data_IF_782538821584
#
_entry.id   IF_782538821584
#
_cell.length_a   1.000
_cell.length_b   1.000
_cell.length_c   1.000
_cell.angle_alpha   90.00
_cell.angle_beta   90.00
_cell.angle_gamma   90.00
#
_symmetry.space_group_name_H-M   'P 1'
#
loop_
_entity.id
_entity.type
_entity.pdbx_description
1 polymer ?
#
# COMPACT_ATOMS: atom_id res chain seq x y z
N UNK A 1 5.18 -6.61 -17.89
CA UNK A 1 6.07 -7.33 -17.00
C UNK A 1 7.14 -8.34 -18.25
N UNK A 2 8.13 -8.44 -18.55
CA UNK A 2 8.92 -9.00 -19.71
C UNK A 2 10.66 -9.38 -19.11
N UNK A 3 9.98 -11.00 -19.76
CA UNK A 3 11.49 -11.93 -19.09
C UNK A 3 12.83 -11.35 -19.84
N UNK A 4 12.48 -10.44 -20.61
CA UNK A 4 13.95 -10.00 -21.54
C UNK A 4 15.23 -9.22 -20.78
N UNK A 5 14.36 -8.25 -19.71
CA UNK A 5 14.66 -7.56 -18.77
C UNK A 5 15.80 -8.51 -18.23
N UNK A 6 15.68 -9.92 -17.63
CA UNK A 6 15.93 -10.23 -16.80
C UNK A 6 17.64 -10.25 -17.13
N UNK A 7 18.39 -10.59 -18.57
CA UNK A 7 19.87 -10.57 -18.86
C UNK A 7 20.30 -9.26 -18.48
N UNK A 8 19.62 -8.20 -18.59
CA UNK A 8 20.03 -6.80 -18.20
C UNK A 8 20.26 -6.69 -16.64
N UNK A 9 19.65 -7.39 -15.78
CA UNK A 9 19.89 -6.89 -14.30
C UNK A 9 21.12 -7.79 -14.12
N UNK A 10 21.71 -7.11 -12.92
CA UNK A 10 22.77 -7.74 -11.68
C UNK A 10 21.86 -9.18 -11.27
N UNK A 11 22.83 -10.14 -10.71
CA UNK A 11 22.31 -11.63 -10.41
C UNK A 11 20.68 -11.31 -9.29
N UNK A 12 21.41 -10.37 -8.27
CA UNK A 12 20.40 -10.58 -7.44
C UNK A 12 19.83 -9.89 -7.61
N UNK A 13 19.03 -9.09 -8.61
CA UNK A 13 17.48 -8.34 -8.91
C UNK A 13 17.21 -9.37 -9.86
N UNK A 14 18.20 -9.81 -10.71
CA UNK A 14 17.07 -11.24 -11.62
C UNK A 14 16.81 -12.27 -10.73
N UNK A 15 17.34 -13.02 -10.01
CA UNK A 15 16.61 -13.81 -9.18
C UNK A 15 15.14 -13.09 -8.92
N UNK A 16 15.30 -12.37 -7.66
CA UNK A 16 13.75 -11.83 -7.30
C UNK A 16 13.17 -11.63 -8.28
N UNK A 17 12.96 -10.50 -9.45
CA UNK A 17 12.13 -10.69 -10.71
C UNK A 17 11.93 -11.76 -11.20
N UNK A 18 12.88 -12.96 -11.25
CA UNK A 18 12.63 -14.42 -11.78
C UNK A 18 11.05 -14.78 -10.90
N UNK A 19 11.29 -14.76 -9.84
CA UNK A 19 10.61 -15.28 -8.77
C UNK A 19 9.02 -14.33 -8.45
N UNK A 20 9.10 -13.37 -9.22
CA UNK A 20 7.87 -12.27 -9.61
C UNK A 20 7.18 -12.64 -10.34
N UNK A 21 7.96 -12.80 -11.56
CA UNK A 21 7.71 -13.22 -13.12
C UNK A 21 7.05 -14.76 -13.00
N UNK A 22 7.64 -15.56 -11.99
CA UNK A 22 6.74 -17.09 -11.97
C UNK A 22 5.62 -16.97 -11.06
N UNK A 23 5.47 -16.28 -9.93
CA UNK A 23 4.27 -15.83 -9.50
C UNK A 23 3.30 -15.52 -10.24
N UNK A 24 3.30 -14.57 -10.79
CA UNK A 24 2.27 -13.66 -11.59
C UNK A 24 2.01 -14.74 -12.82
N UNK A 25 2.87 -15.48 -13.39
CA UNK A 25 2.35 -16.79 -14.13
C UNK A 25 1.52 -17.62 -14.00
N UNK A 26 1.75 -17.96 -12.89
CA UNK A 26 1.28 -19.17 -11.74
C UNK A 26 -0.14 -18.88 -11.72
N UNK A 27 -0.27 -17.22 -11.11
CA UNK A 27 -1.45 -16.88 -10.49
C UNK A 27 -2.55 -16.75 -11.85
N UNK A 28 -2.25 -16.13 -13.01
CA UNK A 28 -2.35 -16.45 -14.24
C UNK A 28 -3.25 -17.42 -14.83
N UNK A 29 -2.06 -18.38 -14.53
CA UNK A 29 -2.42 -19.89 -15.20
C UNK A 29 -3.82 -20.70 -13.93
N UNK A 30 -3.72 -20.40 -12.68
CA UNK A 30 -4.39 -20.68 -11.54
C UNK A 30 -6.19 -19.86 -12.13
N UNK A 31 -5.69 -18.62 -12.07
CA UNK A 31 -7.21 -18.12 -12.21
C UNK A 31 -7.70 -18.03 -13.91
N UNK A 32 -6.96 -18.92 -14.45
CA UNK A 32 -7.59 -18.62 -16.02
C UNK A 32 -8.43 -19.97 -16.11
N UNK A 33 -8.35 -20.99 -14.77
CA UNK A 33 -9.08 -22.40 -14.60
C UNK A 33 -10.62 -22.04 -14.68
N UNK A 34 -10.75 -21.08 -14.04
CA UNK A 34 -11.89 -20.89 -13.02
C UNK A 34 -12.92 -19.28 -13.78
N UNK A 35 -12.07 -18.86 -14.89
CA UNK A 35 -12.56 -17.47 -15.67
C UNK A 35 -11.76 -16.09 -16.21
N UNK A 36 -12.16 -15.01 -16.92
CA UNK A 36 -11.20 -14.55 -17.38
C UNK A 36 -9.92 -13.82 -16.77
N UNK A 37 -8.94 -13.73 -16.87
CA UNK A 37 -7.71 -13.37 -16.01
C UNK A 37 -7.27 -11.68 -16.23
N UNK A 38 -8.26 -11.28 -16.68
CA UNK A 38 -8.42 -9.47 -16.65
C UNK A 38 -7.47 -8.94 -15.91
N UNK A 39 -8.12 -9.12 -14.95
CA UNK A 39 -6.97 -8.78 -13.02
C UNK A 39 -6.08 -8.97 -12.95
N UNK A 40 -5.35 -10.04 -13.52
CA UNK A 40 -3.82 -10.16 -13.50
C UNK A 40 -3.02 -8.84 -14.06
N UNK A 41 -3.95 -8.64 -15.25
CA UNK A 41 -3.09 -7.34 -16.12
C UNK A 41 -3.05 -6.25 -15.20
N UNK A 42 -4.29 -5.52 -14.74
CA UNK A 42 -4.48 -5.01 -13.29
C UNK A 42 -3.63 -4.77 -12.43
N UNK A 43 -3.66 -6.27 -11.67
CA UNK A 43 -2.40 -6.27 -10.46
C UNK A 43 -1.11 -6.36 -11.04
N UNK A 44 -0.64 -6.59 -12.01
CA UNK A 44 0.67 -6.29 -13.10
C UNK A 44 1.12 -4.77 -12.88
N UNK A 45 0.02 -4.14 -13.65
CA UNK A 45 0.40 -2.64 -13.89
C UNK A 45 0.67 -2.12 -12.72
N UNK A 46 -0.51 -2.23 -11.48
CA UNK A 46 -0.12 -1.57 -10.25
C UNK A 46 1.57 -1.91 -9.61
N UNK A 47 1.72 -3.15 -9.75
CA UNK A 47 3.21 -3.37 -9.19
C UNK A 47 3.96 -2.67 -10.36
N UNK A 48 4.11 -2.30 -11.42
CA UNK A 48 4.54 -1.71 -12.11
C UNK A 48 4.85 0.25 -11.71
N UNK A 49 3.44 0.58 -10.86
CA UNK A 49 3.34 1.69 -10.54
C UNK A 49 4.20 1.76 -9.31
N UNK A 50 4.22 0.88 -8.35
CA UNK A 50 4.64 0.66 -7.42
C UNK A 50 6.33 0.59 -7.41
N UNK A 51 6.56 -0.17 -8.32
CA UNK A 51 8.42 -0.26 -8.23
C UNK A 51 8.25 1.46 -8.97
N UNK A 52 7.99 2.12 -10.12
CA UNK A 52 8.49 2.96 -10.41
C UNK A 52 8.16 4.31 -9.36
N UNK A 53 7.50 4.55 -8.21
CA UNK A 53 7.26 4.78 -6.74
C UNK A 53 8.45 4.90 -6.17
N UNK A 54 8.57 3.62 -5.96
CA UNK A 54 10.40 3.21 -5.19
C UNK A 54 11.41 3.74 -5.93
N UNK A 55 11.22 3.91 -7.20
CA UNK A 55 12.63 4.58 -7.77
C UNK A 55 12.62 5.96 -7.84
N UNK A 56 11.46 6.43 -7.65
CA UNK A 56 11.42 7.89 -7.29
C UNK A 56 12.25 7.97 -5.77
N UNK A 57 11.81 7.38 -4.98
CA UNK A 57 12.40 7.68 -3.64
C UNK A 57 13.79 7.91 -3.66
N UNK A 58 14.24 6.83 -4.28
CA UNK A 58 15.52 6.25 -4.11
C UNK A 58 16.59 7.30 -5.12
N UNK A 59 15.44 7.94 -6.17
CA UNK A 59 16.33 9.46 -6.50
C UNK A 59 16.43 10.32 -5.70
N UNK A 60 15.85 10.64 -5.14
CA UNK A 60 15.47 11.99 -4.06
C UNK A 60 16.39 11.50 -3.04
N UNK A 61 16.25 10.10 -2.60
CA UNK A 61 17.60 9.99 -2.04
C UNK A 61 18.80 10.16 -2.02
N UNK A 62 19.46 9.72 -2.98
CA UNK A 62 20.14 9.81 -3.58
C UNK A 62 20.86 10.67 -4.09
N UNK A 63 20.34 12.15 -4.65
CA UNK A 63 20.12 13.47 -4.41
C UNK A 63 20.46 14.14 -3.51
N UNK A 64 19.87 13.40 -2.24
CA UNK A 64 19.35 14.74 -0.89
C UNK A 64 18.57 15.13 -1.01
N UNK A 65 17.70 15.08 -1.82
CA UNK A 65 16.47 16.14 -2.34
C UNK A 65 15.60 15.94 -1.32
N UNK A 66 15.03 16.83 -0.42
CA UNK A 66 13.83 16.43 0.47
C UNK A 66 12.42 17.88 -0.55
N UNK A 67 11.74 16.28 -1.24
CA UNK A 67 10.82 17.18 -1.93
C UNK A 67 9.82 18.16 -1.20
N UNK A 68 8.48 18.69 -2.04
CA UNK A 68 7.90 19.26 -1.36
C UNK A 68 6.83 18.42 -0.98
N UNK A 69 5.85 18.24 0.65
CA UNK A 69 5.16 17.16 1.37
C UNK A 69 3.42 17.01 0.04
N UNK A 70 3.41 17.68 -0.62
CA UNK A 70 2.76 17.53 -2.13
C UNK A 70 3.20 16.46 -2.86
N UNK A 71 4.16 16.78 -3.27
CA UNK A 71 4.74 15.96 -4.17
C UNK A 71 5.55 14.89 -3.80
N UNK A 72 5.96 14.48 -2.26
CA UNK A 72 6.31 13.41 -1.35
C UNK A 72 4.43 12.38 -1.52
N UNK A 73 3.93 13.35 -0.85
CA UNK A 73 2.45 12.07 -1.09
C UNK A 73 1.78 11.54 -2.46
N UNK A 74 2.07 11.90 -3.38
CA UNK A 74 1.29 11.90 -4.89
C UNK A 74 2.08 10.91 -5.11
N UNK A 75 3.92 10.51 -4.78
CA UNK A 75 4.36 9.40 -4.97
C UNK A 75 4.40 8.61 -3.63
N UNK A 76 4.01 8.60 -2.42
CA UNK A 76 3.84 7.62 -1.37
C UNK A 76 2.70 7.18 -1.41
N UNK A 77 1.88 7.82 -1.85
CA UNK A 77 0.30 6.95 -2.24
C UNK A 77 0.56 5.65 -2.91
N UNK A 78 1.23 5.81 -4.32
CA UNK A 78 1.49 4.94 -4.75
C UNK A 78 2.69 4.04 -4.16
N UNK A 79 3.44 4.16 -3.57
CA UNK A 79 4.70 3.61 -2.91
C UNK A 79 4.63 2.60 -1.55
N UNK A 80 2.99 3.02 -1.06
CA UNK A 80 2.12 2.75 0.07
C UNK A 80 2.09 0.89 -0.20
N UNK A 81 1.60 0.48 -1.37
CA UNK A 81 1.61 -0.87 -1.83
C UNK A 81 0.46 -1.09 -1.82
N UNK A 82 -0.94 -0.14 -0.73
CA UNK A 82 -2.05 -0.50 -0.43
C UNK A 82 -2.71 -1.22 -1.72
N UNK A 83 -3.14 0.07 -2.91
CA UNK A 83 -3.42 -0.41 -4.25
C UNK A 83 -3.06 -1.64 -5.05
N UNK A 84 -1.76 -2.10 -4.81
CA UNK A 84 -1.12 -3.14 -5.09
C UNK A 84 -1.47 -4.50 -4.65
N UNK A 85 -2.07 -4.05 -2.97
CA UNK A 85 -2.35 -5.59 -1.91
C UNK A 85 -3.71 -5.57 -2.57
N UNK A 86 -4.52 -4.16 -2.88
CA UNK A 86 -6.68 -4.39 -3.45
C UNK A 86 -6.33 -5.42 -4.66
N UNK A 87 -5.52 -5.14 -5.63
CA UNK A 87 -6.26 -5.58 -6.63
C UNK A 87 -5.58 -6.99 -6.64
N UNK A 88 -4.39 -7.41 -6.01
CA UNK A 88 -3.97 -9.10 -5.32
C UNK A 88 -5.32 -9.34 -5.11
N UNK A 89 -5.92 -8.72 -4.18
CA UNK A 89 -7.33 -9.82 -3.73
C UNK A 89 -8.20 -9.08 -4.49
N UNK A 90 -8.43 -8.53 -4.90
CA UNK A 90 -9.56 -9.00 -6.41
C UNK A 90 -9.75 -9.78 -7.03
N UNK A 91 -7.90 -10.50 -7.82
CA UNK A 91 -7.85 -11.36 -8.51
C UNK A 91 -7.92 -12.59 -8.07
N UNK A 92 -8.04 -13.02 -6.41
CA UNK A 92 -8.06 -14.24 -5.78
C UNK A 92 -10.21 -14.39 -5.38
N UNK A 93 -10.38 -12.90 -5.74
CA UNK A 93 -12.49 -12.87 -5.33
C UNK A 93 -12.77 -13.31 -6.96
N UNK A 94 -11.88 -13.42 -8.09
CA UNK A 94 -12.70 -14.01 -9.08
C UNK A 94 -13.09 -12.94 -10.12
N UNK A 95 -13.70 -13.16 -11.23
CA UNK A 95 -14.17 -12.14 -12.62
C UNK A 95 -15.68 -12.00 -12.29
N UNK A 96 -16.19 -13.13 -11.67
CA UNK A 96 -18.02 -12.55 -10.91
C UNK A 96 -18.24 -11.36 -10.24
N UNK A 97 -17.42 -11.59 -9.23
CA UNK A 97 -17.22 -10.54 -7.96
C UNK A 97 -17.03 -9.34 -8.85
N UNK A 98 -15.50 -9.78 -8.45
CA UNK A 98 -14.06 -8.22 -8.90
C UNK A 98 -14.07 -8.05 -10.43
N UNK A 99 -15.43 -7.90 -11.13
CA UNK A 99 -15.72 -7.51 -12.32
C UNK A 99 -14.93 -6.13 -13.19
N UNK A 100 -14.48 -6.21 -14.45
CA UNK A 100 -13.45 -5.10 -15.09
C UNK A 100 -13.73 -4.02 -14.56
N UNK A 101 -14.91 -3.39 -14.51
CA UNK A 101 -15.09 -2.18 -13.29
C UNK A 101 -14.88 -1.63 -12.21
N UNK A 102 -15.20 -2.88 -11.22
CA UNK A 102 -14.94 -2.58 -10.16
C UNK A 102 -12.63 -2.38 -9.99
N UNK A 103 -11.59 -3.24 -10.91
CA UNK A 103 -10.53 -2.96 -11.12
C UNK A 103 -10.24 -1.67 -11.45
N UNK A 104 -11.15 -1.07 -12.49
CA UNK A 104 -11.05 0.46 -13.29
C UNK A 104 -11.33 1.53 -11.90
N UNK A 105 -12.28 1.38 -11.24
CA UNK A 105 -12.73 2.24 -10.05
C UNK A 105 -11.35 2.29 -8.82
N UNK A 106 -10.88 0.91 -8.59
CA UNK A 106 -9.52 1.36 -7.50
C UNK A 106 -8.11 1.61 -8.11
N UNK A 107 -8.04 0.67 -9.81
CA UNK A 107 -7.18 1.71 -9.90
C UNK A 107 -7.22 3.10 -10.52
N UNK A 108 -8.10 3.92 -10.95
CA UNK A 108 -8.49 5.03 -11.14
C UNK A 108 -8.53 6.33 -9.90
N UNK A 109 -7.55 5.84 -8.73
CA UNK A 109 -7.64 6.56 -8.21
C UNK A 109 -8.86 7.25 -7.48
N UNK A 110 -9.76 6.15 -7.05
CA UNK A 110 -11.31 6.53 -6.16
C UNK A 110 -10.72 7.31 -4.47
N UNK A 111 -11.80 8.21 -4.62
CA UNK A 111 -11.39 8.74 -2.99
C UNK A 111 -11.21 7.88 -1.95
N UNK A 112 -11.74 6.78 -1.89
CA UNK A 112 -11.30 5.74 -0.18
C UNK A 112 -10.34 5.04 -0.56
N UNK A 113 -9.69 4.43 -1.96
CA UNK A 113 -8.37 3.64 -2.38
C UNK A 113 -7.17 4.85 -1.70
N UNK A 114 -7.33 6.28 -2.37
CA UNK A 114 -6.32 7.07 -2.45
C UNK A 114 -6.46 7.70 -0.49
N UNK A 115 -7.67 7.62 0.02
CA UNK A 115 -7.38 8.06 1.54
C UNK A 115 -6.80 6.60 1.88
N UNK A 116 -7.00 5.51 1.93
CA UNK A 116 -6.53 4.00 2.30
C UNK A 116 -5.36 4.42 2.02
N UNK A 117 -4.75 4.55 0.55
CA UNK A 117 -2.76 4.75 0.37
C UNK A 117 -2.21 6.09 1.50
N UNK A 118 -3.38 6.69 1.35
CA UNK A 118 -2.49 8.05 2.17
C UNK A 118 -2.17 7.25 3.78
N UNK A 119 -3.32 7.40 4.46
CA UNK A 119 -3.37 6.58 5.91
C UNK A 119 -1.98 5.60 5.88
N UNK A 120 -1.95 4.81 5.02
CA UNK A 120 -0.85 3.91 5.12
C UNK A 120 0.50 4.29 5.02
N UNK A 121 0.48 5.15 4.06
CA UNK A 121 1.83 6.20 3.82
C UNK A 121 2.32 6.66 5.13
N UNK A 122 1.14 7.88 5.35
CA UNK A 122 1.84 9.05 6.86
C UNK A 122 1.35 8.30 7.58
N UNK A 123 0.86 7.12 8.29
CA UNK A 123 1.14 6.27 9.40
C UNK A 123 2.44 5.79 9.40
N UNK A 124 2.72 4.59 8.54
CA UNK A 124 3.84 4.32 8.39
C UNK A 124 5.11 5.54 8.44
N UNK A 125 5.41 6.74 7.98
CA UNK A 125 6.35 7.48 8.37
C UNK A 125 6.85 8.08 9.55
N UNK A 126 5.29 8.56 9.89
CA UNK A 126 5.47 8.62 11.69
C UNK A 126 5.64 7.41 12.48
N UNK A 127 5.99 6.71 12.53
CA UNK A 127 6.25 5.39 13.37
C UNK A 127 7.60 5.37 12.91
N UNK A 128 7.50 4.97 11.67
CA UNK A 128 9.26 4.88 11.66
C UNK A 128 10.61 5.79 11.37
N UNK A 129 9.87 7.41 11.57
CA UNK A 129 10.55 8.45 11.58
C UNK A 129 10.95 8.55 13.23
N UNK A 130 9.86 7.90 14.25
CA UNK A 130 9.76 7.87 15.46
C UNK A 130 11.16 6.85 16.46
N UNK A 131 11.23 5.73 15.30
CA UNK A 131 11.95 4.91 15.55
C UNK A 131 13.36 4.12 15.40
N UNK A 132 13.00 4.59 13.95
CA UNK A 132 14.42 3.89 13.06
C UNK A 132 14.90 4.66 11.82
N UNK A 133 13.87 5.50 11.46
CA UNK A 133 14.23 6.23 9.82
C UNK A 133 15.19 7.10 10.07
N UNK A 134 15.34 8.05 11.17
CA UNK A 134 16.67 8.46 11.14
C UNK A 134 17.95 8.09 11.66
N UNK A 135 18.14 7.01 11.35
CA UNK A 135 18.84 6.10 11.65
C UNK A 135 19.62 5.42 10.81
N UNK A 136 18.93 5.46 9.62
CA UNK A 136 19.65 4.92 8.22
C UNK A 136 19.45 6.13 7.26
N UNK A 137 20.41 5.51 6.64
CA UNK A 137 20.42 6.68 4.99
C UNK A 137 19.44 6.58 4.42
N UNK A 138 17.81 6.78 4.36
CA UNK A 138 16.25 6.73 3.50
C UNK A 138 16.25 8.06 3.23
N UNK A 139 15.23 8.00 2.19
CA UNK A 139 14.55 9.25 1.48
C UNK A 139 13.50 9.85 2.84
N UNK A 140 13.52 11.07 3.11
CA UNK A 140 13.05 11.72 3.43
C UNK A 140 11.59 11.86 3.55
N UNK A 141 10.85 11.48 4.77
CA UNK A 141 9.38 10.69 4.96
C UNK A 141 8.23 11.85 4.96
N UNK A 142 7.33 11.70 5.23
CA UNK A 142 6.05 12.51 4.62
C UNK A 142 6.99 13.64 6.33
N UNK A 143 7.35 13.23 7.92
CA UNK A 143 7.59 14.29 8.72
C UNK A 143 8.16 15.40 8.22
N UNK A 144 9.54 14.52 7.81
CA UNK A 144 11.03 15.96 7.24
C UNK A 144 10.20 16.93 6.15
N UNK A 145 9.62 16.09 4.86
CA UNK A 145 8.78 17.03 4.03
C UNK A 145 8.04 17.82 4.75
N UNK A 146 6.91 18.07 5.58
CA UNK A 146 6.15 18.70 6.50
C UNK A 146 6.80 19.90 7.61
N UNK A 147 8.33 19.45 8.27
CA UNK A 147 8.70 20.23 9.04
C UNK A 147 9.74 21.31 7.84
N UNK A 148 10.42 20.92 6.61
CA UNK A 148 11.27 21.52 5.63
C UNK A 148 10.26 22.40 4.96
N UNK A 149 8.67 22.09 4.16
CA UNK A 149 7.99 23.20 3.85
C UNK A 149 7.58 23.78 4.43
N UNK A 150 7.10 23.67 5.58
CA UNK A 150 6.16 24.61 6.50
C UNK A 150 7.10 25.67 7.78
N UNK A 151 8.28 25.03 7.80
CA UNK A 151 9.88 25.30 8.28
C UNK A 151 9.13 25.55 10.10
N UNK A 152 7.91 24.04 10.04
CA UNK A 152 7.58 24.19 11.97
C UNK A 152 8.42 22.66 12.34
N UNK A 153 7.87 23.01 13.83
CA UNK A 153 8.83 21.74 14.93
C UNK A 153 8.19 20.44 13.91
N UNK A 154 9.12 19.39 14.55
CA UNK A 154 8.71 17.77 14.36
C UNK A 154 6.96 17.70 14.94
N UNK A 155 6.73 18.00 16.60
CA UNK A 155 5.85 17.82 16.92
C UNK A 155 4.56 18.22 16.44
N UNK A 156 4.62 19.74 15.67
CA UNK A 156 3.88 20.17 14.65
C UNK A 156 3.39 19.79 13.78
N UNK A 157 4.51 19.04 12.90
CA UNK A 157 4.24 18.36 11.92
C UNK A 157 3.49 17.24 11.64
N UNK A 158 3.96 16.82 13.00
CA UNK A 158 2.76 15.23 13.52
C UNK A 158 2.31 15.40 13.80
N UNK A 159 1.47 16.51 14.22
CA UNK A 159 -0.14 16.85 14.75
C UNK A 159 -0.66 17.49 13.22
N UNK A 160 -0.06 18.02 12.73
CA UNK A 160 -0.66 17.74 11.50
C UNK A 160 -0.68 16.45 10.29
N UNK A 161 0.00 15.74 10.24
CA UNK A 161 -0.23 14.75 9.37
C UNK A 161 -1.22 14.03 10.02
N UNK A 162 -1.58 13.42 11.14
CA UNK A 162 -2.71 12.81 12.19
C UNK A 162 -3.78 13.68 11.95
N UNK A 163 -3.69 15.04 11.58
CA UNK A 163 -4.96 15.43 11.35
C UNK A 163 -5.76 15.17 9.87
N UNK A 164 -4.64 14.84 8.70
CA UNK A 164 -5.18 14.74 7.18
C UNK A 164 -5.22 12.87 7.33
N UNK A 165 -4.64 12.16 8.34
CA UNK A 165 -5.04 10.72 8.55
C UNK A 165 -6.66 10.98 9.20
N UNK A 166 -6.81 11.65 10.30
CA UNK A 166 -8.21 11.90 10.42
C UNK A 166 -9.30 12.26 9.49
N UNK A 167 -8.73 13.35 7.95
CA UNK A 167 -9.61 13.43 7.22
C UNK A 167 -9.64 12.31 6.31
N UNK A 168 -8.63 11.75 6.00
CA UNK A 168 -8.81 10.73 4.93
C UNK A 168 -9.79 10.01 5.57
N UNK A 169 -9.81 9.38 6.96
CA UNK A 169 -10.91 8.23 7.07
C UNK A 169 -12.27 8.85 6.97
N UNK A 170 -12.38 10.33 7.37
CA UNK A 170 -13.41 10.55 6.94
C UNK A 170 -14.24 10.52 5.51
N UNK A 171 -13.17 10.54 4.08
CA UNK A 171 -13.62 10.16 2.86
C UNK A 171 -13.69 8.88 3.12
N UNK A 172 -13.10 7.97 3.44
CA UNK A 172 -13.45 6.38 3.98
C UNK A 172 -14.62 6.21 4.08
N UNK A 173 -15.48 7.15 5.28
CA UNK A 173 -16.73 6.50 6.29
C UNK A 173 -17.84 7.23 5.07
N UNK A 174 -17.37 8.73 3.85
CA UNK A 174 -18.26 8.87 3.21
C UNK A 174 -18.25 8.47 1.99
N UNK A 175 -17.45 7.63 1.23
CA UNK A 175 -17.69 7.07 0.16
C UNK A 175 -18.52 5.91 -0.07
N UNK A 176 -17.98 4.94 1.59
CA UNK A 176 -18.62 3.55 1.93
C UNK A 176 -20.03 3.58 2.34
N UNK A 177 -20.32 5.09 3.02
CA UNK A 177 -21.96 5.07 3.10
C UNK A 177 -22.38 5.20 2.38
N UNK A 178 -22.22 6.79 1.22
CA UNK A 178 -23.22 6.58 0.18
C UNK A 178 -23.48 6.01 -0.49
N UNK A 179 -22.54 4.64 -0.45
CA UNK A 179 -23.45 3.54 -1.42
C UNK A 179 -23.48 4.11 -3.14
N UNK A 180 -22.83 5.05 -3.89
CA UNK A 180 -22.94 5.31 -5.39
C UNK A 180 -23.23 4.09 -6.22
N UNK A 181 -24.32 4.85 -6.94
CA UNK A 181 -24.46 3.67 -8.34
C UNK A 181 -23.27 3.52 -9.01
N UNK A 182 -22.26 4.15 -8.64
CA UNK A 182 -20.85 3.64 -9.57
C UNK A 182 -19.56 3.00 -8.13
N UNK A 183 -20.29 2.46 -7.01
CA UNK A 183 -19.65 1.33 -6.14
C UNK A 183 -19.32 0.34 -6.83
N UNK A 184 -18.61 -0.63 -6.66
CA UNK A 184 -17.97 -1.67 -6.64
C UNK A 184 -19.14 -2.59 -5.54
N UNK A 185 -19.35 -3.92 -5.40
CA UNK A 185 -20.71 -4.23 -3.85
C UNK A 185 -19.60 -4.19 -3.03
N UNK A 186 -20.37 -4.82 -1.64
CA UNK A 186 -20.18 -4.33 -0.44
C UNK A 186 -19.15 -5.37 -0.40
N UNK A 187 -18.27 -6.63 -0.83
CA UNK A 187 -17.46 -7.08 -0.37
C UNK A 187 -16.12 -6.34 -0.84
N UNK A 188 -16.60 -5.61 -2.41
CA UNK A 188 -15.00 -5.32 -2.21
C UNK A 188 -14.53 -3.81 -2.03
N UNK A 189 -15.73 -3.15 -1.77
CA UNK A 189 -15.39 -1.81 -0.51
C UNK A 189 -14.75 -2.39 0.84
N UNK A 190 -15.52 -3.53 1.73
CA UNK A 190 -15.00 -4.11 2.69
C UNK A 190 -13.86 -4.83 2.87
N UNK A 191 -12.90 -5.28 1.32
CA UNK A 191 -11.97 -5.52 1.36
C UNK A 191 -10.72 -4.30 1.78
N UNK A 192 -11.03 -3.30 0.58
CA UNK A 192 -10.34 -2.31 0.91
C UNK A 192 -10.50 -1.24 2.29
N UNK A 193 -11.54 -1.30 3.19
CA UNK A 193 -11.45 -1.07 4.39
C UNK A 193 -10.66 -2.11 5.72
N UNK A 194 -10.97 -2.61 5.14
CA UNK A 194 -10.55 -3.72 5.73
C UNK A 194 -8.70 -3.79 5.91
N UNK A 195 -8.46 -3.63 4.59
CA UNK A 195 -6.92 -3.37 4.35
C UNK A 195 -6.42 -2.54 4.95
N UNK A 196 -7.00 -1.22 4.82
CA UNK A 196 -6.80 0.19 5.82
C UNK A 196 -6.82 -0.30 6.88
N UNK A 197 -8.21 -0.82 7.72
CA UNK A 197 -7.52 -1.04 9.12
C UNK A 197 -6.33 -1.64 9.28
N UNK A 198 -6.00 -3.00 8.58
CA UNK A 198 -4.60 -3.75 8.56
C UNK A 198 -3.73 -2.90 9.26
N UNK A 199 -3.74 -1.63 8.77
CA UNK A 199 -2.65 -0.69 8.83
C UNK A 199 -2.42 -0.36 10.18
N UNK A 200 -3.57 -0.04 11.14
CA UNK A 200 -3.62 -0.03 12.48
C UNK A 200 -3.52 -0.53 13.31
N UNK A 201 -4.06 -1.82 13.13
CA UNK A 201 -2.91 -2.96 14.07
C UNK A 201 -1.55 -3.23 13.92
N UNK A 202 -1.18 -2.86 12.44
CA UNK A 202 0.37 -3.13 11.98
C UNK A 202 1.41 -1.98 12.92
N UNK A 203 0.69 -0.80 13.13
CA UNK A 203 1.45 0.22 14.07
C UNK A 203 0.88 0.75 15.53
N UNK A 204 -0.08 -0.45 15.92
CA UNK A 204 -1.26 0.01 17.73
C UNK A 204 0.23 -0.15 18.65
N UNK A 205 1.29 -0.77 18.59
CA UNK A 205 2.11 -1.04 19.35
C UNK A 205 3.80 -0.69 19.00
N UNK A 206 3.82 0.32 17.74
CA UNK A 206 4.84 0.16 16.77
C UNK A 206 4.94 -0.50 15.71
N UNK A 207 6.01 0.13 14.95
CA UNK A 207 5.68 -0.82 13.47
C UNK A 207 6.01 -2.66 13.98
N UNK A 208 5.19 -3.01 13.58
CA UNK A 208 5.06 -4.29 13.48
C UNK A 208 6.03 -4.81 11.92
N UNK A 209 6.07 -4.26 11.06
CA UNK A 209 6.75 -4.64 9.91
C UNK A 209 8.26 -4.80 9.93
N UNK A 210 8.95 -4.13 10.93
CA UNK A 210 10.12 -3.96 11.20
C UNK A 210 10.12 -5.33 12.63
N UNK A 211 9.59 -4.82 13.42
CA UNK A 211 9.37 -6.06 14.65
C UNK A 211 8.34 -6.72 14.45
N UNK A 212 8.64 -7.69 14.02
CA UNK A 212 7.19 -8.69 14.00
C UNK A 212 7.24 -9.79 15.01
N UNK A 213 7.84 -9.90 16.33
CA UNK A 213 7.47 -10.10 17.36
C UNK A 213 6.67 -9.57 17.88
N UNK A 214 5.98 -8.41 18.03
CA UNK A 214 4.60 -7.73 18.15
C UNK A 214 3.39 -8.31 17.64
N UNK A 215 3.27 -8.94 16.81
CA UNK A 215 2.67 -9.59 16.26
C UNK A 215 2.36 -10.76 16.90
N UNK A 216 3.40 -11.52 17.43
CA UNK A 216 3.06 -12.48 17.62
C UNK A 216 2.05 -13.31 18.74
N UNK A 217 1.20 -12.71 19.58
CA UNK A 217 0.52 -12.96 20.43
C UNK A 217 -1.23 -12.76 19.80
N UNK A 218 -1.01 -11.98 18.98
CA UNK A 218 -2.17 -11.85 17.86
C UNK A 218 -2.54 -13.19 17.19
N UNK A 219 -1.19 -13.48 16.74
CA UNK A 219 -0.65 -14.69 15.67
C UNK A 219 -1.13 -15.95 16.22
N UNK A 220 -0.76 -16.09 17.27
CA UNK A 220 -1.00 -17.07 18.29
C UNK A 220 -2.46 -17.34 19.02
N UNK A 221 -2.99 -16.19 19.08
CA UNK A 221 -4.69 -15.95 19.62
C UNK A 221 -5.50 -16.40 18.30
N UNK A 222 -4.85 -16.02 17.04
CA UNK A 222 -5.79 -16.52 15.77
C UNK A 222 -5.70 -17.54 15.10
N UNK A 223 -4.22 -18.15 15.35
CA UNK A 223 -4.20 -19.44 14.67
C UNK A 223 -4.04 -20.28 15.40
N UNK A 224 -3.18 -20.25 16.67
CA UNK A 224 -2.80 -21.94 17.52
C UNK A 224 -3.98 -21.86 18.36
N UNK A 225 -4.26 -20.92 19.26
CA UNK A 225 -5.28 -21.21 20.36
C UNK A 225 -6.52 -20.99 20.64
N UNK A 226 -7.11 -22.17 20.18
CA UNK A 226 -8.72 -22.22 20.45
C UNK A 226 -9.71 -21.84 21.22
N UNK A 227 -10.24 -20.66 20.54
CA UNK A 227 -11.60 -20.20 21.52
C UNK A 227 -12.04 -21.51 23.05
N UNK A 228 -11.93 -21.10 23.78
CA UNK A 228 -12.62 -21.92 24.87
C UNK A 228 -14.32 -22.39 24.64
N UNK A 229 -14.48 -23.67 24.36
CA UNK A 229 -15.76 -24.06 24.28
C UNK A 229 -16.76 -23.74 25.90
#
# INVERSE_FOLDING_TARGET
MDVRALQELPDRMRNVYSVILNLYDEIEKETGKIGPTFGVQYAKAELKKLSQAYLGEVRWRNEGRVPTLREYIINGVASSGVSKLCTSCFVGMGAEIATKKAFEWVTNESKMMNAGCLIARVQNDIFSHEQFEQKRNHVASAVECCMKEYRVSEKEAVEFLWKEISNAWKDIVEEYCQKPTLLPSTDLTDRLLNLTRLINIFYDDGDCLINSHLLKDHLTSLFIDPVPL
#
